data_IF_416194411277
#
_entry.id   IF_416194411277
#
_cell.length_a   1.000
_cell.length_b   1.000
_cell.length_c   1.000
_cell.angle_alpha   90.00
_cell.angle_beta   90.00
_cell.angle_gamma   90.00
#
_symmetry.space_group_name_H-M   'P 1'
#
loop_
_entity.id
_entity.type
_entity.pdbx_description
1 polymer ?
#
# COMPACT_ATOMS: atom_id res chain seq x y z
N UNK A 1 1.05 7.02 3.87
CA UNK A 1 2.26 7.59 3.15
C UNK A 1 2.53 8.73 2.26
N UNK A 2 1.55 8.47 0.88
CA UNK A 2 1.38 9.23 -0.46
C UNK A 2 1.22 11.02 -0.07
N UNK A 3 0.18 11.19 0.62
CA UNK A 3 0.23 12.45 1.36
C UNK A 3 0.99 12.99 1.76
N UNK A 4 1.89 12.42 2.44
CA UNK A 4 3.14 13.46 3.13
C UNK A 4 4.17 13.67 2.22
N UNK A 5 4.15 13.17 0.98
CA UNK A 5 5.20 13.52 0.13
C UNK A 5 4.54 14.75 -0.78
N UNK A 6 3.38 14.84 -0.94
CA UNK A 6 2.79 16.01 -2.31
C UNK A 6 3.00 17.37 -1.29
N UNK A 7 3.32 18.33 -2.22
CA UNK A 7 3.38 19.65 -1.88
C UNK A 7 1.80 20.24 -1.43
N UNK A 8 0.94 19.94 -2.07
CA UNK A 8 -0.05 20.33 -2.22
C UNK A 8 -1.09 19.27 -1.30
N UNK A 9 -1.01 19.13 -0.44
CA UNK A 9 -1.99 18.00 0.63
C UNK A 9 -2.53 18.62 0.94
N UNK A 10 -2.63 20.16 1.65
CA UNK A 10 -3.34 20.91 2.32
C UNK A 10 -4.80 21.30 1.53
N UNK A 11 -4.84 21.28 0.29
CA UNK A 11 -5.71 21.79 -0.76
C UNK A 11 -6.33 20.15 -0.96
N UNK A 12 -5.59 19.40 -1.19
CA UNK A 12 -6.78 18.09 -1.14
C UNK A 12 -7.47 17.53 0.30
N UNK A 13 -7.10 17.95 1.07
CA UNK A 13 -7.76 17.92 2.46
C UNK A 13 -8.54 18.84 2.36
N UNK A 14 -8.51 19.90 1.88
CA UNK A 14 -9.80 21.42 1.95
C UNK A 14 -11.15 20.53 0.47
N UNK A 15 -10.44 19.92 -0.56
CA UNK A 15 -11.37 19.75 -1.54
C UNK A 15 -12.01 18.47 -1.14
N UNK A 16 -11.68 17.15 0.02
CA UNK A 16 -12.02 16.29 0.41
C UNK A 16 -13.20 16.54 1.02
N UNK A 17 -12.94 17.66 2.66
CA UNK A 17 -13.80 18.13 3.22
C UNK A 17 -15.12 18.94 2.44
N UNK A 18 -14.76 19.72 1.75
CA UNK A 18 -15.69 20.62 0.61
C UNK A 18 -16.31 19.83 -0.05
N UNK A 19 -16.37 18.73 -0.81
CA UNK A 19 -16.84 17.78 -1.60
C UNK A 19 -17.50 16.01 -0.65
N UNK A 20 -17.26 16.11 0.38
CA UNK A 20 -17.48 15.25 1.23
C UNK A 20 -18.32 15.33 2.37
N UNK A 21 -17.26 16.39 3.15
CA UNK A 21 -17.34 16.78 4.33
C UNK A 21 -16.49 16.13 5.23
N UNK A 22 -15.85 15.09 5.29
CA UNK A 22 -14.81 14.29 5.63
C UNK A 22 -13.72 14.90 6.25
N UNK A 23 -13.09 14.22 7.32
CA UNK A 23 -12.07 14.68 7.76
C UNK A 23 -10.86 14.07 7.83
N UNK A 24 -9.72 14.44 7.24
CA UNK A 24 -8.49 13.59 6.68
C UNK A 24 -7.49 14.26 8.06
N UNK A 25 -7.37 13.36 8.64
CA UNK A 25 -6.34 13.39 9.86
C UNK A 25 -4.88 12.85 9.70
N UNK A 26 -4.17 13.52 9.17
CA UNK A 26 -2.65 13.20 8.80
C UNK A 26 -2.04 12.88 10.05
N UNK A 27 -1.63 11.36 9.28
CA UNK A 27 -0.44 11.18 10.76
C UNK A 27 1.10 10.69 9.59
N UNK A 28 2.14 10.55 10.80
CA UNK A 28 3.74 10.71 10.40
C UNK A 28 3.61 9.15 10.08
N UNK A 29 4.86 8.62 9.99
CA UNK A 29 5.41 7.59 9.37
C UNK A 29 5.28 6.71 11.27
N UNK A 30 5.97 7.24 11.74
CA UNK A 30 6.41 7.07 13.35
C UNK A 30 5.00 6.58 14.10
N UNK A 31 4.04 7.41 14.00
CA UNK A 31 2.13 7.02 13.90
C UNK A 31 1.86 5.95 13.77
N UNK A 32 1.96 5.87 12.25
CA UNK A 32 1.63 5.12 11.08
C UNK A 32 2.01 3.53 11.50
N UNK A 33 3.45 3.73 12.06
CA UNK A 33 4.07 2.27 12.52
C UNK A 33 3.78 2.17 13.93
N UNK A 34 3.66 2.94 14.34
CA UNK A 34 3.21 2.92 15.99
C UNK A 34 1.51 2.20 16.02
N UNK A 35 0.64 2.40 14.95
CA UNK A 35 -0.68 1.83 14.59
C UNK A 35 -0.17 0.81 14.64
N UNK A 36 0.73 0.19 13.76
CA UNK A 36 0.66 -0.93 13.47
C UNK A 36 1.27 -2.01 14.94
N UNK A 37 1.78 -1.97 15.29
CA UNK A 37 2.77 -1.92 16.57
C UNK A 37 1.50 -2.52 17.82
N UNK A 38 0.39 -1.40 17.86
CA UNK A 38 -0.83 -1.43 19.25
C UNK A 38 -1.77 -2.85 18.31
N UNK A 39 -2.05 -2.43 16.87
CA UNK A 39 -3.09 -3.80 16.29
C UNK A 39 -2.18 -4.85 16.30
N UNK A 40 -1.23 -5.24 16.74
CA UNK A 40 -0.42 -6.70 16.69
C UNK A 40 -0.01 -6.95 17.92
N UNK A 41 -0.61 -6.29 19.17
CA UNK A 41 0.73 -6.82 20.16
C UNK A 41 0.07 -8.32 20.62
N UNK A 42 -0.99 -9.05 20.03
CA UNK A 42 -1.21 -10.29 20.18
C UNK A 42 -0.25 -11.10 19.44
N UNK A 43 1.33 -10.93 18.55
CA UNK A 43 2.24 -11.27 18.67
C UNK A 43 3.72 -11.06 19.19
N UNK A 44 3.66 -10.37 20.40
CA UNK A 44 4.53 -10.32 21.19
C UNK A 44 5.06 -11.54 21.98
N UNK A 45 3.90 -12.25 21.95
CA UNK A 45 4.66 -13.89 22.43
C UNK A 45 5.09 -14.38 21.62
N UNK A 46 5.79 -14.24 20.40
CA UNK A 46 6.52 -14.86 19.46
C UNK A 46 7.73 -14.46 20.08
N UNK A 47 8.59 -15.46 19.03
CA UNK A 47 10.35 -15.27 19.14
C UNK A 47 10.69 -13.99 18.17
N UNK A 48 11.56 -13.23 18.86
CA UNK A 48 11.72 -11.72 18.35
C UNK A 48 10.81 -11.15 17.56
N UNK A 49 9.56 -10.77 17.68
CA UNK A 49 8.89 -10.48 16.65
C UNK A 49 8.87 -9.22 15.97
N UNK A 50 8.77 -8.91 14.83
CA UNK A 50 9.06 -7.60 13.81
C UNK A 50 8.36 -7.87 13.09
N UNK A 51 7.52 -6.52 13.29
CA UNK A 51 5.72 -6.07 12.02
C UNK A 51 6.78 -5.39 11.02
N UNK A 52 6.63 -5.91 9.82
CA UNK A 52 7.17 -5.42 8.41
C UNK A 52 5.89 -5.02 7.77
N UNK A 53 5.71 -3.64 7.55
CA UNK A 53 4.65 -3.42 6.57
C UNK A 53 5.56 -2.64 5.60
N UNK A 54 5.10 -3.43 4.40
CA UNK A 54 5.28 -2.51 2.72
C UNK A 54 4.01 -1.77 2.28
N UNK A 55 4.74 -0.19 2.42
CA UNK A 55 3.64 0.24 2.19
C UNK A 55 4.27 0.83 -0.02
N UNK A 56 3.48 1.84 -0.52
CA UNK A 56 3.70 1.82 -1.80
C UNK A 56 4.76 3.09 -1.95
N UNK A 57 4.93 3.95 -0.45
CA UNK A 57 5.96 4.83 -0.40
C UNK A 57 7.04 4.96 0.26
N UNK A 58 6.66 3.96 1.73
CA UNK A 58 8.05 3.73 2.68
C UNK A 58 7.63 2.45 2.97
N UNK A 59 8.07 1.85 3.81
CA UNK A 59 8.30 0.33 4.25
C UNK A 59 8.50 0.56 6.64
N UNK A 60 7.84 0.72 6.52
CA UNK A 60 7.58 0.39 8.55
C UNK A 60 8.05 -0.69 9.20
N UNK A 61 9.23 -1.05 9.70
CA UNK A 61 9.57 -2.15 10.84
C UNK A 61 9.45 -1.57 12.35
N UNK A 62 8.84 -2.52 12.89
CA UNK A 62 8.57 -2.34 14.09
C UNK A 62 8.89 -3.71 15.77
N UNK A 63 10.01 -3.86 16.30
CA UNK A 63 10.33 -4.53 17.39
C UNK A 63 9.34 -4.68 18.22
N UNK A 64 8.41 -5.84 18.44
CA UNK A 64 7.77 -5.50 19.49
C UNK A 64 8.22 -5.92 20.61
N UNK A 65 9.38 -6.23 21.08
CA UNK A 65 10.19 -6.75 22.19
C UNK A 65 10.45 -5.46 22.77
N UNK A 66 10.73 -4.55 22.06
CA UNK A 66 11.37 -3.37 22.84
C UNK A 66 9.74 -2.59 23.35
N UNK A 67 9.02 -2.31 23.02
CA UNK A 67 7.85 -1.71 22.89
C UNK A 67 8.03 -0.53 22.64
N UNK A 68 6.37 0.47 22.60
CA UNK A 68 6.67 1.85 22.73
C UNK A 68 7.44 2.18 21.04
N UNK A 69 7.99 3.24 21.15
CA UNK A 69 8.43 3.63 19.89
C UNK A 69 9.86 3.66 19.68
N UNK A 70 10.23 3.10 20.72
CA UNK A 70 12.53 2.48 20.75
C UNK A 70 12.32 1.86 19.35
N UNK A 71 11.23 1.07 18.92
CA UNK A 71 11.58 -0.55 18.61
C UNK A 71 11.25 0.13 17.13
N UNK A 72 10.99 1.31 16.61
CA UNK A 72 10.14 1.85 15.33
C UNK A 72 11.36 2.41 14.25
N UNK A 73 11.02 1.61 13.54
CA UNK A 73 12.42 1.75 12.04
C UNK A 73 11.61 2.54 10.73
N UNK A 74 11.75 3.55 10.18
CA UNK A 74 10.94 3.64 8.95
C UNK A 74 11.90 3.70 7.61
N UNK A 75 11.67 3.57 6.51
CA UNK A 75 12.52 3.26 5.28
C UNK A 75 11.35 4.55 4.22
N UNK A 76 12.35 5.26 3.76
CA UNK A 76 11.49 6.37 2.94
C UNK A 76 11.34 5.83 1.11
N UNK A 77 11.64 4.41 1.61
CA UNK A 77 11.29 3.87 0.01
C UNK A 77 10.24 2.61 0.15
N UNK A 78 9.39 2.50 -0.70
CA UNK A 78 8.13 1.65 -1.09
C UNK A 78 7.77 0.93 -2.20
N UNK A 79 7.10 -0.08 -2.70
CA UNK A 79 7.14 -0.96 -3.57
C UNK A 79 6.43 -0.04 -4.51
N UNK A 80 6.08 0.82 -4.68
CA UNK A 80 5.67 1.82 -5.72
C UNK A 80 6.61 2.51 -6.37
N UNK A 81 7.36 3.72 -4.81
CA UNK A 81 8.25 4.10 -5.66
C UNK A 81 9.76 3.23 -5.95
N UNK A 82 9.77 2.24 -5.58
CA UNK A 82 10.90 1.03 -6.65
C UNK A 82 10.35 0.87 -8.18
N UNK A 83 9.07 0.54 -7.85
CA UNK A 83 8.36 -0.10 -9.38
C UNK A 83 8.68 1.43 -10.22
N UNK A 84 8.53 3.14 -9.39
CA UNK A 84 8.54 4.13 -10.61
C UNK A 84 9.89 4.24 -11.22
N UNK A 85 11.22 4.07 -10.09
CA UNK A 85 12.22 4.48 -10.20
C UNK A 85 13.26 3.08 -11.09
N UNK A 86 12.77 2.17 -10.70
CA UNK A 86 13.40 1.05 -12.08
C UNK A 86 12.97 0.39 -12.84
N UNK A 87 11.17 -0.05 -13.11
CA UNK A 87 10.74 -0.86 -13.31
C UNK A 87 9.95 0.18 -15.10
N UNK A 88 10.59 -0.40 -16.49
CA UNK A 88 9.40 0.56 -17.50
C UNK A 88 8.38 0.05 -17.82
N UNK A 89 8.00 -0.95 -17.48
CA UNK A 89 7.01 -1.71 -17.99
C UNK A 89 5.87 -2.28 -16.49
N UNK A 90 4.76 -3.01 -16.57
CA UNK A 90 4.04 -3.43 -15.49
C UNK A 90 4.98 -4.16 -14.92
N UNK A 91 5.62 -5.28 -15.29
CA UNK A 91 6.61 -5.90 -14.43
C UNK A 91 8.24 -6.03 -14.70
N UNK A 92 8.68 -6.06 -13.57
CA UNK A 92 10.55 -5.75 -13.60
C UNK A 92 10.89 -7.22 -14.27
N UNK A 93 11.97 -6.70 -15.41
CA UNK A 93 13.10 -7.80 -15.69
C UNK A 93 13.75 -8.47 -14.61
N UNK A 94 15.19 -8.91 -15.41
CA UNK A 94 15.65 -9.68 -14.56
C UNK A 94 17.10 -8.80 -14.47
N UNK A 95 17.03 -7.59 -15.44
CA UNK A 95 18.14 -6.54 -14.66
C UNK A 95 17.77 -5.63 -14.10
N UNK A 96 16.45 -4.79 -14.20
CA UNK A 96 15.35 -3.96 -13.49
C UNK A 96 15.35 -4.75 -11.59
N UNK A 97 15.07 -6.43 -11.87
CA UNK A 97 15.15 -6.84 -10.69
C UNK A 97 16.46 -6.59 -9.84
N UNK A 98 17.74 -6.92 -10.58
CA UNK A 98 18.66 -6.37 -9.94
C UNK A 98 19.29 -5.30 -9.45
N UNK A 99 18.79 -4.51 -10.21
CA UNK A 99 18.77 -3.16 -9.84
C UNK A 99 18.19 -2.44 -8.19
N UNK A 100 16.96 -3.38 -8.65
CA UNK A 100 16.13 -2.73 -7.25
C UNK A 100 16.79 -3.75 -6.20
N UNK A 101 17.02 -5.16 -5.91
CA UNK A 101 17.68 -5.75 -4.98
C UNK A 101 19.25 -4.58 -4.30
N UNK A 102 20.02 -4.56 -5.16
CA UNK A 102 21.08 -3.69 -5.29
C UNK A 102 20.26 -2.47 -4.40
N UNK A 103 19.69 -1.59 -5.04
CA UNK A 103 19.19 -0.42 -4.10
C UNK A 103 18.73 -0.66 -2.78
N UNK A 104 17.91 -1.82 -2.54
CA UNK A 104 17.55 -2.24 -1.24
C UNK A 104 18.57 -2.91 0.10
N UNK A 105 19.39 -3.67 -0.61
CA UNK A 105 20.61 -3.60 -0.16
C UNK A 105 21.66 -2.49 0.69
N UNK A 106 21.75 -1.50 -0.58
CA UNK A 106 22.53 -0.21 -0.06
C UNK A 106 21.79 0.73 1.24
N UNK A 107 20.65 0.47 0.84
CA UNK A 107 19.70 1.45 1.90
C UNK A 107 19.58 1.05 3.08
N UNK A 108 19.45 -0.60 3.31
CA UNK A 108 19.36 -1.23 4.48
C UNK A 108 20.79 -0.72 4.76
N UNK A 109 21.60 -0.90 4.40
CA UNK A 109 23.04 -0.46 4.65
C UNK A 109 23.29 0.97 5.07
N UNK A 110 22.80 1.66 4.94
CA UNK A 110 22.80 3.25 5.25
C UNK A 110 21.91 3.50 6.74
N UNK A 111 20.39 2.65 6.40
CA UNK A 111 19.70 3.03 7.43
C UNK A 111 20.13 2.32 8.90
N UNK A 112 19.42 3.08 10.00
CA UNK A 112 20.23 2.85 10.93
C UNK A 112 18.85 1.61 11.66
N UNK A 113 19.22 0.54 11.12
CA UNK A 113 18.17 -0.32 11.61
C UNK A 113 18.95 -1.44 11.96
N UNK A 114 19.45 -1.91 13.42
CA UNK A 114 19.85 -2.87 13.66
C UNK A 114 19.36 -4.35 13.09
N UNK A 115 20.47 -5.26 12.93
CA UNK A 115 20.10 -6.78 13.50
C UNK A 115 19.08 -7.45 13.55
N UNK A 116 18.03 -7.51 13.47
CA UNK A 116 17.04 -8.73 14.03
C UNK A 116 17.39 -9.82 14.49
N UNK A 117 18.62 -10.28 14.18
CA UNK A 117 19.25 -11.83 14.43
C UNK A 117 18.19 -13.10 14.15
N UNK A 118 17.34 -12.79 13.31
CA UNK A 118 16.11 -13.82 13.22
C UNK A 118 15.21 -13.52 13.85
N UNK A 119 14.19 -14.78 14.41
CA UNK A 119 13.05 -14.55 15.13
C UNK A 119 11.82 -14.45 13.61
N UNK A 120 10.84 -14.08 14.17
CA UNK A 120 9.41 -14.11 13.98
C UNK A 120 8.65 -12.65 13.16
N UNK A 121 9.03 -12.57 11.71
CA UNK A 121 8.24 -11.57 10.82
C UNK A 121 7.04 -11.53 10.61
N UNK A 122 6.32 -10.72 11.38
CA UNK A 122 5.34 -10.29 11.34
C UNK A 122 4.58 -9.33 10.20
N UNK A 123 4.25 -9.90 8.88
CA UNK A 123 3.74 -9.15 7.82
C UNK A 123 2.54 -8.73 8.02
N UNK A 124 1.86 -7.33 8.06
CA UNK A 124 0.87 -6.44 8.28
C UNK A 124 0.56 -5.53 6.83
N UNK A 125 -0.54 -5.13 6.89
CA UNK A 125 -0.68 -4.31 5.66
C UNK A 125 -1.46 -4.63 4.44
N UNK A 126 -1.91 -3.72 3.78
CA UNK A 126 -2.82 -4.61 2.54
C UNK A 126 -1.58 -5.24 1.50
N UNK A 127 -0.21 -4.65 1.31
CA UNK A 127 0.46 -4.90 0.12
C UNK A 127 0.57 -6.78 0.20
N UNK A 128 1.32 -6.70 2.12
CA UNK A 128 1.96 -8.16 2.20
C UNK A 128 1.02 -9.09 2.56
N UNK A 129 -0.44 -8.64 2.75
CA UNK A 129 -2.01 -9.63 3.01
C UNK A 129 -1.89 -10.42 1.21
N UNK A 130 -1.83 -8.86 0.08
CA UNK A 130 -1.87 -9.89 -0.97
C UNK A 130 -0.88 -10.67 -1.61
N UNK A 131 0.37 -10.39 -1.08
CA UNK A 131 1.86 -11.36 -1.63
C UNK A 131 1.27 -13.20 -0.51
N UNK A 132 0.48 -12.79 0.44
CA UNK A 132 0.21 -13.69 1.50
C UNK A 132 -1.01 -14.87 0.52
N UNK A 133 -1.97 -13.68 0.05
CA UNK A 133 -2.82 -14.36 -1.01
C UNK A 133 -2.65 -14.91 -2.22
N UNK A 134 -1.65 -14.66 -2.51
CA UNK A 134 -0.87 -14.84 -4.20
C UNK A 134 -0.17 -16.23 -3.86
N UNK A 135 0.67 -16.18 -2.83
CA UNK A 135 1.26 -17.35 -2.48
C UNK A 135 0.45 -18.61 -1.77
N UNK A 136 -0.41 -18.63 -1.14
CA UNK A 136 -1.36 -19.24 -0.89
C UNK A 136 -1.92 -19.99 -1.88
N UNK A 137 -2.75 -18.92 -3.04
CA UNK A 137 -3.39 -19.67 -4.13
C UNK A 137 -2.47 -20.59 -4.95
N UNK A 138 -1.20 -20.28 -5.06
CA UNK A 138 -0.28 -21.11 -5.98
C UNK A 138 0.29 -22.00 -5.24
N UNK A 139 -0.16 -22.01 -3.80
CA UNK A 139 0.32 -23.54 -3.30
C UNK A 139 -0.49 -24.53 -2.92
N UNK A 140 -1.83 -23.73 -3.10
CA UNK A 140 -3.33 -24.24 -2.92
C UNK A 140 -3.48 -24.31 -1.58
N UNK A 141 -3.15 -23.48 -0.70
CA UNK A 141 -2.73 -23.79 0.97
C UNK A 141 -4.58 -23.27 1.33
N UNK A 142 -5.44 -24.24 2.11
CA UNK A 142 -6.43 -23.94 2.26
C UNK A 142 -6.61 -22.61 3.38
N UNK A 143 -7.84 -22.00 3.69
CA UNK A 143 -7.68 -20.79 4.36
C UNK A 143 -7.56 -21.27 5.91
N UNK A 144 -6.83 -20.66 6.68
CA UNK A 144 -6.47 -20.73 8.46
C UNK A 144 -6.45 -19.55 9.18
N UNK A 145 -6.68 -19.19 10.10
CA UNK A 145 -6.40 -18.72 11.67
C UNK A 145 -4.96 -18.03 11.19
N UNK A 146 -4.10 -19.27 11.76
CA UNK A 146 -2.79 -19.13 11.67
C UNK A 146 -2.26 -18.87 9.63
N UNK A 147 -2.17 -17.61 9.55
CA UNK A 147 -1.36 -17.23 8.48
C UNK A 147 -0.08 -17.06 8.50
N UNK A 148 0.92 -18.49 7.77
CA UNK A 148 2.40 -18.63 7.86
C UNK A 148 2.45 -18.59 6.54
N UNK A 149 3.84 -18.32 5.85
CA UNK A 149 4.73 -18.12 4.84
C UNK A 149 6.01 -19.14 5.34
N UNK A 150 6.32 -19.60 4.16
CA UNK A 150 7.59 -20.89 4.24
C UNK A 150 8.35 -19.93 3.58
N UNK A 151 9.28 -19.51 3.72
CA UNK A 151 10.00 -18.81 3.14
C UNK A 151 11.32 -19.13 2.00
N UNK A 152 11.40 -20.20 2.04
CA UNK A 152 11.76 -21.19 0.70
C UNK A 152 10.98 -21.24 -0.35
N UNK A 153 9.47 -21.16 0.47
CA UNK A 153 8.54 -21.66 -0.95
C UNK A 153 8.17 -19.50 -1.65
N UNK A 154 8.30 -19.42 -0.75
CA UNK A 154 8.47 -17.52 -1.01
C UNK A 154 9.38 -17.25 -2.05
N UNK A 155 10.64 -17.79 -2.21
CA UNK A 155 11.54 -17.27 -2.88
C UNK A 155 11.62 -18.06 -4.32
N UNK A 156 10.82 -19.08 -3.78
CA UNK A 156 10.28 -20.13 -5.65
C UNK A 156 9.37 -19.05 -6.13
N UNK A 157 8.27 -18.78 -5.73
CA UNK A 157 6.95 -17.91 -5.87
C UNK A 157 7.76 -16.96 -6.45
N UNK A 158 9.19 -15.99 -6.13
CA UNK A 158 9.33 -14.73 -6.21
C UNK A 158 9.91 -15.09 -7.54
N UNK A 159 10.80 -16.01 -7.87
CA UNK A 159 11.56 -16.41 -8.57
C UNK A 159 10.40 -16.50 -10.25
N UNK A 160 9.45 -17.41 -9.85
CA UNK A 160 8.62 -17.94 -10.66
C UNK A 160 7.95 -16.97 -11.47
N UNK A 161 7.32 -16.10 -10.50
CA UNK A 161 6.79 -14.80 -10.99
C UNK A 161 7.58 -13.51 -11.56
N UNK A 162 9.31 -13.47 -12.06
CA UNK A 162 10.45 -13.01 -12.48
C UNK A 162 10.44 -13.30 -13.67
N UNK A 163 10.04 -14.87 -13.93
CA UNK A 163 10.46 -15.65 -15.01
C UNK A 163 9.44 -15.98 -15.89
N UNK A 164 8.19 -16.37 -15.52
CA UNK A 164 7.17 -17.03 -15.80
C UNK A 164 6.27 -15.47 -16.78
N UNK A 165 5.83 -16.12 -18.38
CA UNK A 165 5.70 -14.89 -18.99
C UNK A 165 4.21 -15.24 -18.73
N UNK A 166 3.35 -15.97 -17.96
CA UNK A 166 1.88 -16.27 -17.82
C UNK A 166 1.42 -15.65 -16.03
N UNK A 167 2.19 -14.95 -15.48
CA UNK A 167 2.01 -14.81 -14.17
C UNK A 167 1.01 -13.89 -14.15
N UNK A 168 0.48 -13.02 -15.06
CA UNK A 168 -1.01 -11.71 -14.95
C UNK A 168 -1.94 -13.06 -14.69
N UNK A 169 -2.34 -13.96 -14.77
CA UNK A 169 -3.73 -14.52 -14.34
C UNK A 169 -3.57 -14.59 -12.98
N UNK A 170 -2.68 -15.09 -12.51
CA UNK A 170 -2.57 -15.83 -10.71
C UNK A 170 -2.54 -14.28 -10.03
N UNK A 171 -1.62 -12.96 -10.50
CA UNK A 171 -1.64 -11.97 -10.04
C UNK A 171 -2.93 -11.04 -10.33
N UNK A 172 -3.71 -11.07 -11.15
CA UNK A 172 -5.02 -10.48 -11.20
C UNK A 172 -6.40 -10.88 -10.65
N UNK A 173 -5.95 -12.34 -10.22
CA UNK A 173 -6.85 -13.58 -9.64
C UNK A 173 -6.72 -13.00 -8.22
N UNK A 174 -5.55 -12.55 -7.47
CA UNK A 174 -5.50 -12.39 -6.18
C UNK A 174 -4.86 -11.01 -5.60
N UNK A 175 -4.56 -10.34 -6.50
CA UNK A 175 -3.89 -8.03 -6.00
C UNK A 175 -4.26 -7.86 -7.61
N UNK A 176 -5.53 -7.37 -8.03
CA UNK A 176 -5.58 -6.86 -9.93
C UNK A 176 -5.38 -5.32 -9.26
N UNK A 177 -5.73 -4.43 -8.29
CA UNK A 177 -5.77 -3.69 -7.60
C UNK A 177 -3.73 -2.93 -7.13
N UNK A 178 -3.36 -4.22 -7.52
CA UNK A 178 -1.67 -4.52 -6.86
C UNK A 178 -0.90 -4.78 -8.00
N UNK A 179 -1.58 -5.05 -9.24
CA UNK A 179 -0.62 -5.58 -10.51
C UNK A 179 0.87 -4.61 -10.65
N UNK A 180 0.51 -3.86 -11.37
CA UNK A 180 1.53 -2.92 -11.20
C UNK A 180 2.65 -2.99 -10.39
N UNK A 181 2.42 -3.25 -9.17
CA UNK A 181 4.00 -2.78 -7.95
C UNK A 181 3.95 -4.56 -6.94
N UNK A 182 3.28 -5.37 -7.55
CA UNK A 182 2.88 -6.39 -6.01
C UNK A 182 4.10 -7.54 -6.53
N UNK A 183 5.10 -7.24 -7.59
CA UNK A 183 6.18 -8.18 -7.83
C UNK A 183 6.99 -7.37 -7.48
N UNK A 184 7.33 -6.02 -7.45
CA UNK A 184 8.25 -5.07 -6.67
C UNK A 184 8.07 -5.60 -5.10
N UNK A 185 6.92 -5.42 -4.73
CA UNK A 185 6.82 -5.83 -2.77
C UNK A 185 7.30 -7.12 -3.04
N UNK A 186 6.87 -8.25 -3.52
CA UNK A 186 7.64 -9.49 -3.46
C UNK A 186 8.79 -9.76 -2.98
N UNK A 187 9.20 -8.85 -4.22
CA UNK A 187 11.38 -8.79 -3.89
C UNK A 187 11.75 -7.87 -3.23
N UNK A 188 10.80 -7.12 -2.81
CA UNK A 188 11.00 -6.69 -1.63
C UNK A 188 11.34 -6.78 -0.37
N UNK A 189 10.15 -7.76 -0.31
CA UNK A 189 10.04 -8.96 1.04
C UNK A 189 10.83 -9.95 1.05
N UNK A 190 11.41 -10.38 0.04
CA UNK A 190 12.18 -11.41 0.27
C UNK A 190 13.60 -10.62 0.40
N UNK A 191 14.27 -9.19 0.22
CA UNK A 191 15.20 -8.89 0.51
C UNK A 191 15.11 -9.00 2.28
N UNK A 192 14.07 -8.03 2.51
CA UNK A 192 14.45 -8.12 3.82
C UNK A 192 14.14 -8.90 4.53
N UNK A 193 13.42 -10.07 4.51
CA UNK A 193 13.13 -11.14 5.50
C UNK A 193 14.97 -11.94 5.08
N UNK A 194 15.48 -12.15 4.11
CA UNK A 194 16.98 -12.64 3.97
C UNK A 194 18.21 -11.44 4.47
N UNK A 195 17.77 -9.93 5.03
CA UNK A 195 18.85 -9.38 5.23
C UNK A 195 18.83 -9.57 6.83
N UNK A 196 17.69 -9.96 7.49
CA UNK A 196 17.53 -10.00 9.07
C UNK A 196 17.42 -11.13 9.75
N UNK A 197 17.39 -12.38 8.26
CA UNK A 197 17.00 -13.63 9.21
C UNK A 197 16.02 -14.86 9.62
N UNK A 198 15.43 -13.73 9.11
CA UNK A 198 13.94 -14.66 9.59
C UNK A 198 13.74 -16.35 9.60
N UNK A 199 13.61 -16.25 10.42
CA UNK A 199 13.24 -18.34 10.41
C UNK A 199 11.32 -18.26 10.45
N UNK A 200 10.46 -17.60 11.06
CA UNK A 200 8.96 -17.77 11.09
C UNK A 200 8.41 -16.76 10.13
N UNK A 201 7.67 -16.53 9.80
CA UNK A 201 7.00 -15.76 9.09
C UNK A 201 5.09 -15.88 9.32
N UNK A 202 4.38 -14.74 10.23
CA UNK A 202 3.59 -14.56 10.14
C UNK A 202 2.74 -13.56 9.93
N UNK A 203 1.36 -13.71 9.17
CA UNK A 203 0.68 -12.42 8.46
C UNK A 203 -0.31 -12.49 9.04
N UNK A 204 -0.68 -10.54 9.50
CA UNK A 204 -1.63 -9.97 10.24
C UNK A 204 -2.84 -9.67 9.34
N UNK A 205 -4.07 -9.91 9.78
CA UNK A 205 -5.35 -9.25 9.34
C UNK A 205 -5.69 -7.64 10.00
N UNK A 206 -4.68 -7.38 10.70
CA UNK A 206 -4.90 -6.18 11.65
C UNK A 206 -3.99 -5.24 10.85
N UNK A 207 -3.93 -3.75 11.09
CA UNK A 207 -2.93 -2.82 10.52
C UNK A 207 -3.00 -1.68 10.89
N UNK A 208 -2.83 -0.36 10.53
CA UNK A 208 -2.96 1.01 10.76
C UNK A 208 -4.38 1.06 11.20
N UNK A 209 -5.30 0.88 10.53
CA UNK A 209 -6.72 0.94 10.49
C UNK A 209 -7.61 0.86 11.85
N UNK A 210 -6.88 -0.33 12.43
CA UNK A 210 -7.21 -0.96 13.80
C UNK A 210 -6.33 -0.48 15.11
N UNK A 211 -5.35 0.13 14.71
CA UNK A 211 -4.18 0.22 15.46
C UNK A 211 -4.42 1.99 16.14
N UNK A 212 -5.20 2.69 14.61
CA UNK A 212 -4.94 4.08 15.02
C UNK A 212 -6.71 4.15 15.52
N UNK A 213 -7.66 3.18 15.30
CA UNK A 213 -9.26 3.23 16.23
C UNK A 213 -8.94 3.06 17.63
N UNK A 214 -7.77 2.19 17.58
CA UNK A 214 -7.85 1.74 19.75
C UNK A 214 -7.32 3.10 19.69
N UNK A 215 -5.94 3.63 19.74
CA UNK A 215 -5.29 4.95 19.91
C UNK A 215 -6.04 6.01 19.65
N UNK A 216 -6.89 6.42 19.29
CA UNK A 216 -8.21 7.53 18.94
C UNK A 216 -8.97 6.95 20.28
N UNK A 217 -9.41 6.14 20.60
CA UNK A 217 -10.23 5.56 21.73
C UNK A 217 -9.81 5.90 22.98
N UNK A 218 -8.64 5.72 23.07
CA UNK A 218 -7.63 5.90 24.33
C UNK A 218 -7.22 7.01 24.57
N UNK A 219 -7.15 7.59 23.33
CA UNK A 219 -6.84 9.33 23.64
C UNK A 219 -5.52 9.67 23.33
N UNK A 220 -5.13 8.51 23.43
CA UNK A 220 -3.49 8.92 22.77
C UNK A 220 -3.21 9.61 21.35
N UNK A 221 -4.36 9.57 20.50
CA UNK A 221 -3.76 10.14 19.04
C UNK A 221 -5.27 11.18 19.49
N UNK A 222 -4.79 12.68 19.05
CA UNK A 222 -5.79 13.80 18.31
C UNK A 222 -6.50 13.20 17.41
N UNK A 223 -7.65 12.50 17.23
CA UNK A 223 -8.36 12.29 16.19
C UNK A 223 -9.74 13.41 15.42
N UNK A 224 -9.90 14.47 15.73
CA UNK A 224 -10.92 15.57 14.52
C UNK A 224 -11.61 14.14 14.01
N UNK A 225 -12.88 14.03 14.66
CA UNK A 225 -14.18 13.39 14.38
C UNK A 225 -14.91 14.97 13.13
N UNK A 226 -15.09 13.70 12.27
CA UNK A 226 -16.01 14.49 11.19
C UNK A 226 -17.17 14.62 11.59
N UNK A 227 -17.98 15.69 11.95
CA UNK A 227 -19.30 15.76 12.12
C UNK A 227 -20.64 14.87 11.24
N UNK A 228 -19.96 14.78 10.14
CA UNK A 228 -20.30 13.68 9.05
C UNK A 228 -20.53 12.87 8.91
N UNK A 229 -21.39 11.82 9.75
CA UNK A 229 -22.19 11.22 9.79
C UNK A 229 -23.82 12.12 9.85
N UNK A 230 -24.06 12.40 9.04
CA UNK A 230 -26.07 12.89 9.36
C UNK A 230 -26.15 11.80 9.54
N UNK A 231 -26.86 11.67 11.37
CA UNK A 231 -28.12 10.49 11.50
C UNK A 231 -28.15 10.12 10.32
N UNK A 232 -28.23 9.28 9.63
CA UNK A 232 -28.56 8.15 9.01
C UNK A 232 -29.68 7.62 10.31
N UNK A 233 -30.94 7.46 10.27
CA UNK A 233 -31.66 7.40 11.21
C UNK A 233 -31.39 5.60 10.69
N UNK A 234 -30.62 5.04 11.79
CA UNK A 234 -30.24 3.42 11.52
C UNK A 234 -31.86 2.85 11.15
N UNK A 235 -32.41 2.38 9.99
CA UNK A 235 -34.30 1.77 9.92
C UNK A 235 -33.27 0.44 11.28
N UNK A 236 -33.74 0.73 11.95
CA UNK A 236 -33.48 -0.86 12.71
C UNK A 236 -34.45 -1.73 11.97
N UNK A 237 -33.46 -2.42 11.02
CA UNK A 237 -33.93 -3.80 10.32
C UNK A 237 -34.66 -4.89 11.08
N UNK A 238 -35.53 -4.61 11.30
CA UNK A 238 -36.63 -5.43 12.50
C UNK A 238 -36.76 -6.95 11.92
N UNK A 239 -36.81 -7.13 10.67
CA UNK A 239 -36.81 -8.43 10.61
C UNK A 239 -35.87 -8.80 9.25
N UNK A 240 -35.78 -10.12 9.31
CA UNK A 240 -35.27 -10.94 8.02
C UNK A 240 -35.77 -10.65 6.61
N UNK A 241 -37.38 -10.52 6.44
CA UNK A 241 -37.89 -9.87 5.05
C UNK A 241 -37.32 -8.38 4.42
N UNK A 242 -37.14 -7.50 5.65
CA UNK A 242 -36.96 -5.95 5.53
C UNK A 242 -35.64 -5.73 4.99
N UNK A 243 -34.96 -6.81 5.33
CA UNK A 243 -33.48 -7.17 5.09
C UNK A 243 -32.94 -7.33 3.95
N UNK A 244 -33.68 -8.23 3.54
CA UNK A 244 -34.00 -8.62 1.95
C UNK A 244 -35.01 -7.78 0.94
N UNK A 245 -35.98 -6.89 1.00
CA UNK A 245 -35.91 -5.59 0.35
C UNK A 245 -35.13 -4.20 0.02
N UNK A 246 -34.28 -4.82 1.14
CA UNK A 246 -33.61 -3.25 1.47
C UNK A 246 -32.08 -3.88 0.45
N UNK A 247 -31.56 -4.87 0.24
CA UNK A 247 -30.87 -5.02 -0.66
C UNK A 247 -31.04 -5.40 -2.20
N UNK A 248 -32.31 -5.83 -2.57
CA UNK A 248 -33.51 -5.53 -3.78
C UNK A 248 -32.98 -4.26 -4.02
N UNK A 249 -33.72 -3.45 -3.01
CA UNK A 249 -33.85 -1.87 -3.08
C UNK A 249 -32.37 -1.34 -4.04
N UNK A 250 -31.05 -1.57 -3.08
CA UNK A 250 -29.56 -1.32 -3.62
C UNK A 250 -29.43 -1.85 -4.82
N UNK A 251 -29.76 -3.00 -4.88
CA UNK A 251 -29.29 -3.43 -6.54
C UNK A 251 -29.74 -3.23 -7.48
N UNK A 252 -31.46 -2.51 -7.37
CA UNK A 252 -32.31 -1.63 -8.27
C UNK A 252 -31.32 -0.46 -8.40
N UNK A 253 -31.12 -0.01 -7.54
CA UNK A 253 -30.49 1.56 -7.19
C UNK A 253 -29.23 1.55 -7.96
N UNK A 254 -28.65 1.05 -7.82
CA UNK A 254 -27.10 0.02 -8.85
C UNK A 254 -26.75 -0.02 -10.03
N UNK A 255 -28.21 -0.38 -10.60
CA UNK A 255 -28.38 -0.18 -12.01
C UNK A 255 -29.15 0.49 -12.84
N UNK A 256 -28.88 1.69 -12.27
CA UNK A 256 -29.51 3.27 -13.11
C UNK A 256 -28.82 3.21 -13.97
N UNK A 257 -29.15 3.51 -15.28
CA UNK A 257 -28.63 4.00 -15.90
C UNK A 257 -27.36 4.93 -16.08
N UNK A 258 -26.12 4.63 -16.40
CA UNK A 258 -25.31 6.24 -15.83
C UNK A 258 -26.05 6.80 -17.33
N UNK A 259 -26.61 7.94 -16.93
CA UNK A 259 -26.89 9.31 -17.94
C UNK A 259 -25.23 9.06 -18.98
N UNK A 260 -25.62 8.77 -20.21
CA UNK A 260 -24.12 9.04 -21.46
C UNK A 260 -24.29 11.15 -21.29
N UNK A 261 -22.71 11.56 -20.78
CA UNK A 261 -22.71 12.81 -20.89
C UNK A 261 -22.79 13.18 -22.30
N UNK A 262 -23.58 14.07 -22.65
CA UNK A 262 -23.62 14.36 -24.04
C UNK A 262 -22.31 15.36 -24.32
N UNK A 263 -21.51 14.60 -25.52
CA UNK A 263 -20.50 15.01 -25.95
C UNK A 263 -21.28 16.52 -26.54
N UNK A 264 -20.56 17.53 -26.00
CA UNK A 264 -20.56 18.90 -26.45
C UNK A 264 -19.13 19.05 -27.45
N UNK A 265 -20.25 19.78 -28.89
CA UNK A 265 -18.90 20.09 -29.98
C UNK A 265 -18.30 20.35 -29.20
N UNK A 266 -16.86 20.21 -30.28
CA UNK A 266 -15.63 20.56 -29.96
C UNK A 266 -15.34 22.17 -30.70
N UNK A 267 -15.05 23.08 -29.70
CA UNK A 267 -15.27 24.49 -30.64
C UNK A 267 -13.80 24.87 -31.61
N UNK A 268 -14.52 25.07 -32.69
CA UNK A 268 -13.54 25.16 -33.94
C UNK A 268 -12.33 25.88 -33.65
N UNK A 269 -10.93 25.13 -33.78
CA UNK A 269 -9.50 25.90 -33.92
C UNK A 269 -9.39 27.07 -35.19
N UNK A 270 -9.48 28.29 -34.33
CA UNK A 270 -9.05 29.06 -35.31
C UNK A 270 -7.53 29.10 -35.84
N UNK A 271 -7.56 28.98 -37.41
CA UNK A 271 -6.06 29.13 -37.62
C UNK A 271 -5.18 30.43 -37.62
N UNK A 272 -4.16 29.80 -36.73
CA UNK A 272 -3.07 30.96 -36.47
C UNK A 272 -1.63 30.58 -37.75
N UNK A 273 -1.42 31.61 -38.34
CA UNK A 273 -0.78 31.72 -39.58
C UNK A 273 0.61 31.38 -39.01
N UNK A 274 1.39 30.37 -39.79
CA UNK A 274 2.56 30.66 -39.17
C UNK A 274 3.46 31.99 -39.22
N UNK A 275 4.15 32.44 -38.40
CA UNK A 275 5.48 33.35 -37.90
C UNK A 275 6.74 33.13 -39.00
N UNK A 276 7.24 33.88 -39.70
CA UNK A 276 8.24 33.93 -40.59
C UNK A 276 9.76 33.88 -39.40
N UNK A 277 10.39 32.96 -40.15
CA UNK A 277 11.76 32.65 -39.96
C UNK A 277 12.38 33.50 -39.98
N UNK A 278 12.81 33.98 -38.62
CA UNK A 278 14.15 35.22 -38.43
C UNK A 278 15.59 34.33 -38.43
N UNK A 279 16.28 35.04 -39.08
CA UNK A 279 17.86 34.51 -39.50
C UNK A 279 18.56 34.69 -38.44
N UNK A 280 20.14 33.97 -37.83
CA UNK A 280 20.85 33.80 -36.98
C UNK A 280 21.48 35.33 -37.33
N UNK A 281 21.96 36.14 -36.27
CA UNK A 281 23.00 36.79 -36.15
C UNK A 281 24.38 36.44 -35.93
N UNK A 282 25.30 36.80 -36.89
CA UNK A 282 26.35 36.36 -36.62
C UNK A 282 27.40 36.97 -35.60
N UNK A 283 28.67 36.37 -34.77
CA UNK A 283 29.33 36.65 -33.73
C UNK A 283 30.19 37.92 -34.51
N UNK A 284 30.51 38.82 -33.88
CA UNK A 284 31.85 39.45 -33.93
C UNK A 284 33.04 38.63 -33.50
N UNK A 285 34.41 38.58 -34.13
CA UNK A 285 35.28 38.27 -33.59
C UNK A 285 36.10 39.57 -32.99
N UNK A 286 36.37 39.01 -31.56
CA UNK A 286 37.92 39.55 -30.87
C UNK A 286 37.93 38.50 -29.55
#
# INVERSE_FOLDING_TARGET
AAMRFIDNAEEVFKAIRAKTGAVVNQIDGETEAYCDLVANEKFRSMEKPVIIDIGGASIEMCDLSKGGKEGIYCLNFGALTLQRKFVKSVYPDKEECSKIKKFIKKSLAKADVPPFDGGTAVLVGATTRSVYEIYRDYYDIEVSENMTIELEKLKKLAKKLIEAPDRSHLLIKNAPEKIYFIVVALITLVQLLKKFGFTSIAVSDAGVKEGYLKLALSGEVKAEISPFFPERPVKEIKSAEELVEHIKLRQKAGKAPVKKREDKPAAEKSEEKPAEAAKPAEKPAE
#
